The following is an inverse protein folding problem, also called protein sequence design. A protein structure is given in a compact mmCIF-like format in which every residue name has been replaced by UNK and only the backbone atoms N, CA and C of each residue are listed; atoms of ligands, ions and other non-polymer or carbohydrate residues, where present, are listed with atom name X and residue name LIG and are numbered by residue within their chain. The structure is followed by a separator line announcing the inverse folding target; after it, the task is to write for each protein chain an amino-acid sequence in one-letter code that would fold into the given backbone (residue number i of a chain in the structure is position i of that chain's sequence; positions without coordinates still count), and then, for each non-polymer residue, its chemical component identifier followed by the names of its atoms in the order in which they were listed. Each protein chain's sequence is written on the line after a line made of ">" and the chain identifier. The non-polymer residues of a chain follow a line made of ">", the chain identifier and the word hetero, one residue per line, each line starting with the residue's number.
data_IF_990917900200
#
_entry.id   IF_990917900200
#
_cell.length_a   1.000
_cell.length_b   1.000
_cell.length_c   1.000
_cell.angle_alpha   90.00
_cell.angle_beta   90.00
_cell.angle_gamma   90.00
#
_symmetry.space_group_name_H-M   'P 1'
#
loop_
_entity.id
_entity.type
_entity.pdbx_description
1 polymer ?
#
# COMPACT_ATOMS: atom_id res chain seq x y z
N UNK A 1 5.67 21.91 -1.95
CA UNK A 1 6.39 20.64 -1.81
C UNK A 1 6.43 20.31 -3.42
N UNK A 2 7.47 19.86 -3.77
CA UNK A 2 8.21 18.83 -4.50
C UNK A 2 7.06 17.88 -4.80
N UNK A 3 6.46 17.11 -5.95
CA UNK A 3 5.69 15.53 -6.03
C UNK A 3 6.86 14.85 -5.53
N UNK A 4 8.50 15.23 -5.78
CA UNK A 4 9.01 13.91 -5.19
C UNK A 4 8.96 13.69 -3.87
N UNK A 5 9.05 14.80 -2.73
CA UNK A 5 9.24 15.08 -1.24
C UNK A 5 7.65 14.23 -0.99
N UNK A 6 6.29 14.92 -1.52
CA UNK A 6 5.10 14.22 -1.18
C UNK A 6 5.43 12.67 -1.65
N UNK A 7 5.83 12.11 -2.72
CA UNK A 7 6.23 10.92 -2.76
C UNK A 7 7.00 9.84 -1.52
N UNK A 8 8.13 10.71 -1.38
CA UNK A 8 8.99 10.04 0.20
C UNK A 8 7.91 10.21 1.32
N UNK A 9 7.18 11.63 2.10
CA UNK A 9 6.27 11.26 2.67
C UNK A 9 5.04 10.24 2.64
N UNK A 10 4.65 10.29 1.38
CA UNK A 10 3.69 8.89 1.41
C UNK A 10 4.15 8.28 1.88
N UNK A 11 5.65 7.68 1.45
CA UNK A 11 6.82 6.24 0.97
C UNK A 11 6.48 6.17 2.51
N UNK A 12 7.32 7.01 3.53
CA UNK A 12 7.14 7.16 5.32
C UNK A 12 6.08 6.83 5.83
N UNK A 13 4.79 6.87 5.16
CA UNK A 13 3.17 7.13 6.26
C UNK A 13 3.00 5.84 5.77
N UNK A 14 3.38 4.56 4.10
CA UNK A 14 3.05 3.23 4.15
C UNK A 14 4.15 2.52 4.80
N UNK A 15 5.43 2.54 5.21
CA UNK A 15 6.24 2.15 6.13
C UNK A 15 5.73 2.21 7.26
N UNK A 16 5.28 3.24 8.04
CA UNK A 16 4.57 3.59 9.29
C UNK A 16 3.23 2.79 9.50
N UNK A 17 2.54 2.17 8.43
CA UNK A 17 1.34 1.25 8.54
C UNK A 17 1.53 0.58 8.24
N UNK A 18 2.59 0.13 7.54
CA UNK A 18 3.15 -1.85 7.28
C UNK A 18 3.78 -2.19 8.65
N UNK A 19 4.68 -1.23 9.27
CA UNK A 19 5.65 -1.41 11.12
C UNK A 19 4.32 -1.99 11.73
N UNK A 20 3.27 -1.00 11.53
CA UNK A 20 1.93 -1.00 12.92
C UNK A 20 1.68 -2.35 12.25
N UNK A 21 0.94 -2.80 11.18
CA UNK A 21 0.58 -3.80 11.02
C UNK A 21 1.26 -5.49 11.42
N UNK A 22 2.78 -5.13 10.97
CA UNK A 22 3.79 -6.04 11.43
C UNK A 22 3.75 -6.34 12.74
N UNK A 23 3.70 -5.56 13.35
CA UNK A 23 3.17 -5.40 14.83
C UNK A 23 2.28 -6.51 15.48
N UNK A 24 0.72 -5.67 15.12
CA UNK A 24 -0.31 -6.07 15.92
C UNK A 24 -1.36 -6.96 14.81
N UNK A 25 -1.08 -6.61 13.63
CA UNK A 25 -2.09 -7.30 12.39
C UNK A 25 -2.22 -8.91 12.39
N UNK A 26 -1.09 -9.61 12.95
CA UNK A 26 -0.57 -11.05 12.77
C UNK A 26 -1.71 -11.70 14.14
N UNK A 27 -1.91 -11.02 15.62
CA UNK A 27 -2.54 -11.34 16.78
C UNK A 27 -4.29 -11.06 16.36
N UNK A 28 -4.43 -9.91 15.85
CA UNK A 28 -5.69 -9.84 15.40
C UNK A 28 -6.50 -10.42 14.29
N UNK A 29 -5.47 -10.75 13.33
CA UNK A 29 -5.80 -11.84 12.16
C UNK A 29 -6.59 -13.26 12.84
N UNK A 30 -6.05 -13.75 14.18
CA UNK A 30 -6.65 -14.99 14.75
C UNK A 30 -8.14 -15.08 15.51
N UNK A 31 -8.80 -14.04 15.29
CA UNK A 31 -9.48 -13.04 16.06
C UNK A 31 -10.53 -12.50 14.82
N UNK A 32 -10.36 -12.49 13.92
CA UNK A 32 -10.69 -11.82 13.35
C UNK A 32 -12.12 -12.33 12.22
N UNK A 33 -12.14 -14.09 12.17
CA UNK A 33 -13.13 -14.86 11.61
C UNK A 33 -13.20 -15.05 10.66
N UNK A 34 -14.38 -14.52 9.47
CA UNK A 34 -14.82 -13.85 7.91
C UNK A 34 -14.24 -13.10 7.94
N UNK A 35 -13.55 -11.90 8.48
CA UNK A 35 -12.94 -10.92 7.85
C UNK A 35 -11.58 -10.79 7.44
N UNK A 36 -10.69 -11.65 7.76
CA UNK A 36 -9.36 -11.95 7.66
C UNK A 36 -9.02 -13.25 8.07
N UNK A 37 -8.27 -13.90 7.12
CA UNK A 37 -7.76 -15.21 7.08
C UNK A 37 -6.82 -15.38 8.18
N UNK A 38 -6.32 -15.75 9.14
CA UNK A 38 -5.32 -16.37 10.09
C UNK A 38 -4.02 -16.57 9.51
N UNK A 39 -3.12 -15.34 9.90
CA UNK A 39 -1.73 -15.57 9.11
C UNK A 39 -0.84 -15.75 10.56
N UNK A 40 0.05 -16.34 9.89
CA UNK A 40 1.22 -16.41 10.93
C UNK A 40 2.03 -15.28 11.17
N UNK A 41 3.00 -15.08 12.18
CA UNK A 41 3.26 -13.54 12.83
C UNK A 41 4.86 -13.56 11.51
N UNK A 42 5.36 -14.52 11.38
CA UNK A 42 6.86 -14.62 10.16
C UNK A 42 6.02 -14.60 9.14
N UNK A 43 5.10 -14.94 8.26
CA UNK A 43 4.61 -15.20 6.85
C UNK A 43 4.22 -13.50 6.43
N UNK A 44 3.29 -12.67 7.68
CA UNK A 44 3.10 -11.71 7.54
C UNK A 44 4.27 -10.57 7.55
N UNK A 45 4.79 -10.71 8.01
CA UNK A 45 6.31 -10.21 8.68
C UNK A 45 7.22 -10.07 7.58
N UNK A 46 7.39 -11.26 6.94
CA UNK A 46 7.98 -11.42 5.33
C UNK A 46 7.40 -10.83 4.12
N UNK A 47 6.31 -11.01 3.89
CA UNK A 47 5.79 -10.60 2.98
C UNK A 47 5.36 -8.83 3.16
N UNK A 48 4.67 -7.99 3.97
CA UNK A 48 4.98 -6.81 4.41
C UNK A 48 6.39 -6.33 4.16
N UNK A 49 7.44 -6.62 5.30
CA UNK A 49 8.69 -6.35 4.15
C UNK A 49 9.02 -6.39 2.69
N UNK A 50 9.00 -7.31 1.98
CA UNK A 50 9.21 -7.56 0.73
C UNK A 50 8.24 -6.21 0.14
N UNK A 51 7.01 -5.80 -0.04
CA UNK A 51 6.00 -4.84 -0.35
C UNK A 51 6.94 -3.43 0.44
N UNK A 52 7.41 -3.43 1.48
CA UNK A 52 8.39 -2.44 1.86
C UNK A 52 8.90 -1.58 1.03
N UNK A 53 9.93 -3.47 0.91
CA UNK A 53 11.38 -2.92 0.00
C UNK A 53 10.70 -2.66 -1.53
N UNK A 54 9.54 -3.03 -1.75
CA UNK A 54 9.21 -2.58 -3.23
C UNK A 54 8.97 -1.56 -3.43
N UNK A 55 8.30 -0.89 -2.25
CA UNK A 55 7.80 0.50 -2.40
C UNK A 55 8.95 1.18 -2.24
N UNK A 56 9.95 1.13 -1.62
CA UNK A 56 10.67 1.89 -1.84
C UNK A 56 11.46 2.38 -2.75
N UNK A 57 11.76 1.28 -3.32
CA UNK A 57 12.57 0.88 -4.40
C UNK A 57 11.96 2.03 -5.88
N UNK A 58 10.28 1.45 -6.15
CA UNK A 58 9.61 2.48 -6.61
C UNK A 58 9.55 3.66 -6.21
N UNK A 59 9.21 3.77 -5.49
CA UNK A 59 9.73 5.46 -5.42
C UNK A 59 11.07 5.76 -5.39
N UNK A 60 11.74 5.45 -5.38
CA UNK A 60 13.06 5.58 -5.67
C UNK A 60 13.26 6.37 -7.51
N UNK A 61 12.82 5.21 -8.07
CA UNK A 61 13.18 5.08 -9.39
C UNK A 61 11.88 6.18 -9.66
N UNK A 62 10.64 6.39 -9.35
CA UNK A 62 10.20 7.10 -10.21
C UNK A 62 10.34 8.73 -10.00
N UNK A 63 10.96 8.79 -8.78
CA UNK A 63 12.02 10.25 -8.75
C UNK A 63 13.01 10.86 -10.28
N UNK A 64 13.86 10.21 -10.52
CA UNK A 64 14.64 10.26 -11.80
C UNK A 64 13.83 10.09 -13.12
N UNK A 65 12.48 9.33 -12.77
CA UNK A 65 11.88 8.52 -14.00
C UNK A 65 11.02 10.16 -14.70
N UNK A 66 11.53 9.65 -16.25
CA UNK A 66 10.50 10.63 -17.16
C UNK A 66 9.67 11.04 -16.95
N UNK A 67 8.22 11.66 -17.39
CA UNK A 67 6.92 11.71 -17.50
C UNK A 67 6.51 11.00 -18.32
N UNK A 68 5.35 10.07 -18.32
CA UNK A 68 5.00 9.10 -18.53
C UNK A 68 5.90 7.50 -18.77
N UNK A 69 6.78 7.40 -17.99
CA UNK A 69 7.37 6.58 -17.66
C UNK A 69 6.89 5.68 -17.00
N UNK A 70 7.18 4.07 -17.12
CA UNK A 70 6.56 2.82 -16.04
C UNK A 70 6.69 3.11 -14.90
N UNK A 71 7.75 3.78 -14.09
CA UNK A 71 7.93 3.91 -12.71
C UNK A 71 7.13 4.91 -12.24
N UNK A 72 6.91 6.14 -13.30
CA UNK A 72 5.99 7.14 -12.76
C UNK A 72 4.10 6.33 -12.72
N UNK A 73 3.75 5.60 -13.51
CA UNK A 73 2.57 4.84 -13.75
C UNK A 73 2.87 3.44 -12.32
N UNK A 74 3.79 2.54 -12.07
CA UNK A 74 4.29 2.07 -10.74
C UNK A 74 3.69 2.57 -9.67
N UNK A 75 4.84 3.93 -9.52
CA UNK A 75 4.59 4.37 -8.03
C UNK A 75 3.15 5.43 -8.24
N UNK A 76 2.22 5.81 -9.17
CA UNK A 76 1.03 5.96 -8.90
C UNK A 76 -0.09 5.17 -8.36
N UNK A 77 0.28 3.69 -9.15
CA UNK A 77 -0.64 2.69 -9.06
C UNK A 77 -0.62 1.79 -7.80
N UNK A 78 0.41 2.01 -6.95
CA UNK A 78 1.52 1.91 -5.70
C UNK A 78 0.34 2.27 -4.74
N UNK A 79 -0.08 3.80 -4.99
CA UNK A 79 -0.20 5.06 -4.49
C UNK A 79 -2.03 4.62 -4.67
N UNK A 80 -2.48 4.60 -5.40
CA UNK A 80 -3.88 4.33 -5.38
C UNK A 80 -4.38 2.93 -4.59
N UNK A 81 -3.23 2.31 -4.40
CA UNK A 81 -3.30 0.82 -3.88
C UNK A 81 -3.38 0.87 -2.09
N UNK A 82 -2.82 1.92 -1.70
CA UNK A 82 -3.04 1.82 -0.43
C UNK A 82 -3.92 2.71 -0.06
N UNK A 83 -4.48 3.94 -0.90
CA UNK A 83 -5.88 4.79 -1.06
C UNK A 83 -7.04 4.19 -0.61
N UNK A 84 -6.79 2.95 -1.69
CA UNK A 84 -7.83 1.95 -1.23
C UNK A 84 -7.86 1.09 -0.37
N UNK A 85 -6.72 0.66 0.12
CA UNK A 85 -6.30 -0.42 1.26
C UNK A 85 -6.85 0.43 2.83
N UNK A 86 -6.68 1.92 2.86
CA UNK A 86 -7.56 2.84 3.83
C UNK A 86 -9.21 2.08 3.59
N UNK A 87 -9.88 1.92 2.60
CA UNK A 87 -11.42 1.63 2.94
C UNK A 87 -11.31 0.39 3.05
N UNK A 88 -10.67 -0.37 2.39
CA UNK A 88 -10.65 -1.64 2.01
C UNK A 88 -9.56 -2.41 2.15
N UNK A 89 -9.55 -3.31 3.52
CA UNK A 89 -10.16 -3.83 4.07
C UNK A 89 -10.22 -2.56 5.42
N UNK A 90 -9.58 -1.88 5.64
CA UNK A 90 -9.45 -1.43 6.86
C UNK A 90 -10.56 -0.85 7.55
N UNK A 91 -11.13 0.27 6.99
CA UNK A 91 -12.51 1.10 7.63
C UNK A 91 -13.54 0.20 7.72
N UNK A 92 -13.65 -0.96 6.87
CA UNK A 92 -14.98 -2.18 6.40
C UNK A 92 -14.87 -3.11 7.24
N UNK A 93 -13.68 -3.31 7.54
CA UNK A 93 -13.19 -4.06 8.93
C UNK A 93 -13.55 -3.75 10.28
N UNK A 94 -12.86 -2.59 10.27
CA UNK A 94 -12.91 -1.91 11.72
C UNK A 94 -14.58 -1.83 11.91
N UNK A 95 -15.48 -0.89 10.68
CA UNK A 95 -16.40 -0.95 11.54
C UNK A 95 -17.89 -2.20 11.56
N UNK A 96 -17.43 -2.93 10.77
CA UNK A 96 -17.68 -4.11 10.65
C UNK A 96 -17.93 -5.29 11.73
N UNK A 97 -16.70 -5.45 12.22
CA UNK A 97 -16.22 -6.38 13.62
C UNK A 97 -16.15 -4.98 14.84
N UNK A 98 -16.85 -3.51 14.59
CA UNK A 98 -16.57 -2.83 15.79
C UNK A 98 -15.21 -2.83 16.51
N UNK A 99 -14.25 -2.53 15.81
CA UNK A 99 -12.81 -3.41 16.30
C UNK A 99 -11.46 -2.42 15.54
N UNK A 100 -11.15 -2.06 16.25
CA UNK A 100 -10.18 -1.42 15.29
C UNK A 100 -9.02 -2.52 14.86
N UNK A 101 -8.95 -2.54 13.17
CA UNK A 101 -8.42 -3.57 12.59
C UNK A 101 -6.80 -2.26 12.88
N UNK A 102 -6.26 -3.10 12.93
CA UNK A 102 -4.23 -2.54 12.35
C UNK A 102 -4.14 -1.99 11.70
N UNK A 103 -3.29 -0.91 11.42
CA UNK A 103 -3.28 -0.24 10.24
C UNK A 103 -4.17 1.07 9.56
N UNK A 104 -5.16 0.68 10.50
CA UNK A 104 -6.62 1.98 10.12
C UNK A 104 -5.93 3.38 10.38
N UNK A 105 -5.54 3.47 11.28
CA UNK A 105 -4.92 5.02 11.64
C UNK A 105 -3.67 5.82 11.46
N UNK A 106 -2.85 5.07 11.20
CA UNK A 106 -1.85 5.26 10.32
C UNK A 106 -2.09 5.44 8.86
N UNK A 107 -2.82 4.72 8.18
CA UNK A 107 -3.56 4.77 6.60
C UNK A 107 -4.37 6.01 6.61
N UNK A 108 -5.50 6.56 7.99
CA UNK A 108 -5.50 7.37 8.06
C UNK A 108 -5.42 9.14 7.94
N UNK A 109 -4.13 8.81 8.80
CA UNK A 109 -3.25 10.13 8.97
C UNK A 109 -1.85 10.31 8.28
N UNK A 110 -2.18 9.30 7.50
CA UNK A 110 -0.38 9.43 5.88
C UNK A 110 -1.56 8.94 5.15
N UNK A 111 -1.49 7.72 5.00
CA UNK A 111 -1.35 7.49 3.55
C UNK A 111 -2.83 7.67 2.66
N UNK A 112 -3.98 7.96 3.22
CA UNK A 112 -5.44 8.74 2.59
C UNK A 112 -4.82 10.16 2.07
N UNK A 113 -4.22 11.09 2.75
CA UNK A 113 -4.32 12.58 2.86
C UNK A 113 -2.76 12.45 1.87
N UNK A 114 -2.06 12.12 1.73
CA UNK A 114 -0.72 12.20 1.11
C UNK A 114 -0.95 11.49 -0.03
N UNK A 115 -1.70 10.27 -0.25
CA UNK A 115 -1.51 9.16 -1.70
C UNK A 115 -2.68 10.12 -2.38
N UNK A 116 -3.78 10.71 -2.20
CA UNK A 116 -4.75 11.40 -2.36
C UNK A 116 -4.13 12.74 -3.13
N UNK A 117 -2.95 13.67 -2.16
CA UNK A 117 -2.63 14.84 -2.64
C UNK A 117 -1.22 14.72 -4.08
N UNK A 118 -0.65 13.31 -3.55
CA UNK A 118 0.51 12.92 -4.69
C UNK A 118 -0.39 12.29 -6.02
N UNK A 119 -1.63 12.18 -6.38
CA UNK A 119 -2.18 11.33 -7.27
C UNK A 119 -2.62 12.76 -7.96
N UNK A 120 -3.68 13.75 -7.53
CA UNK A 120 -4.01 15.37 -7.80
C UNK A 120 -2.73 15.47 -8.43
N UNK A 121 -1.61 16.14 -7.49
CA UNK A 121 -0.09 16.70 -7.86
C UNK A 121 -0.28 15.67 -9.58
N UNK A 122 0.93 14.78 -9.44
CA UNK A 122 1.13 13.75 -10.42
C UNK A 122 -0.06 14.06 -11.91
N UNK A 123 -0.99 13.67 -11.67
CA UNK A 123 -2.17 14.30 -12.78
C UNK A 123 -1.65 15.59 -12.97
N UNK A 124 -1.63 16.31 -12.56
CA UNK A 124 -1.91 18.28 -12.82
C UNK A 124 -0.56 18.95 -13.24
N UNK A 125 0.55 18.04 -13.01
CA UNK A 125 2.07 18.01 -13.45
C UNK A 125 2.19 17.09 -14.65
N UNK A 126 1.14 16.69 -15.22
CA UNK A 126 1.39 15.76 -16.46
C UNK A 126 2.22 14.66 -16.05
N UNK A 127 2.51 14.47 -14.74
CA UNK A 127 3.53 13.22 -14.27
C UNK A 127 2.91 11.89 -14.91
N UNK A 128 1.80 11.81 -14.70
CA UNK A 128 1.09 10.87 -15.42
C UNK A 128 -0.44 11.45 -15.92
N UNK A 129 -0.69 10.28 -16.96
CA UNK A 129 -1.75 10.94 -17.75
C UNK A 129 -2.89 9.92 -17.62
N UNK A 130 -4.32 10.78 -17.36
CA UNK A 130 -5.65 10.15 -16.48
C UNK A 130 -5.65 9.24 -17.78
N UNK A 131 -5.80 9.22 -19.30
CA UNK A 131 -6.09 7.98 -20.13
C UNK A 131 -5.26 6.85 -19.41
N UNK A 132 -4.01 6.45 -19.55
CA UNK A 132 -3.28 5.40 -19.07
C UNK A 132 -3.45 4.83 -17.50
N UNK A 133 -3.64 6.20 -16.84
CA UNK A 133 -3.42 5.88 -15.68
C UNK A 133 -4.98 5.19 -14.89
N UNK A 134 -5.89 5.08 -15.59
CA UNK A 134 -7.52 5.04 -15.34
C UNK A 134 -7.49 3.34 -15.32
N UNK A 135 -6.69 2.66 -16.29
CA UNK A 135 -6.38 1.25 -16.35
C UNK A 135 -4.89 0.55 -16.00
N UNK A 136 -3.91 1.11 -15.64
CA UNK A 136 -2.44 0.85 -14.96
C UNK A 136 -2.73 0.92 -13.68
N UNK A 137 -3.22 2.38 -12.91
CA UNK A 137 -3.28 2.12 -11.41
C UNK A 137 -4.18 0.99 -10.74
N UNK A 138 -5.76 0.81 -11.18
CA UNK A 138 -6.25 -0.53 -11.18
C UNK A 138 -5.50 -1.97 -10.87
N UNK A 139 -4.42 -1.72 -12.58
CA UNK A 139 -4.30 -3.20 -12.65
C UNK A 139 -2.66 -3.30 -11.78
N UNK A 140 -2.18 -2.30 -11.26
CA UNK A 140 -1.15 -2.21 -10.41
C UNK A 140 -1.64 -2.57 -8.91
N UNK A 141 -2.89 -1.89 -8.93
CA UNK A 141 -3.28 -2.53 -7.38
C UNK A 141 -3.93 -3.95 -7.44
N UNK A 142 -4.17 -4.45 -8.55
CA UNK A 142 -4.91 -5.56 -8.75
C UNK A 142 -3.50 -6.51 -8.11
N UNK A 143 -2.50 -6.10 -9.10
CA UNK A 143 -1.20 -7.18 -8.92
C UNK A 143 -0.54 -6.92 -7.91
N UNK A 144 -0.92 -6.00 -6.48
CA UNK A 144 -0.12 -5.99 -5.43
C UNK A 144 -0.47 -6.95 -4.63
N UNK A 145 -2.35 -6.75 -4.48
CA UNK A 145 -3.20 -7.74 -3.82
C UNK A 145 -3.15 -9.54 -4.07
N UNK A 146 -2.61 -9.55 -5.55
CA UNK A 146 -2.48 -10.60 -6.07
C UNK A 146 -1.08 -11.36 -5.23
N UNK A 147 -0.07 -10.56 -5.07
CA UNK A 147 1.29 -10.88 -4.38
C UNK A 147 1.23 -11.45 -3.50
N UNK A 148 0.20 -10.40 -2.67
CA UNK A 148 0.20 -11.12 -1.00
C UNK A 148 -0.22 -12.51 -0.90
N UNK A 149 -0.96 -13.23 -1.55
CA UNK A 149 -1.20 -14.85 -1.62
C UNK A 149 0.06 -15.47 -1.95
N UNK A 150 0.49 -15.35 -2.46
CA UNK A 150 1.86 -15.69 -3.31
C UNK A 150 3.20 -15.22 -2.24
N UNK A 151 3.36 -14.14 -1.73
CA UNK A 151 4.39 -13.73 -0.47
C UNK A 151 4.02 -14.64 0.57
N UNK A 152 3.11 -14.82 1.31
CA UNK A 152 2.34 -15.86 2.53
C UNK A 152 2.69 -17.36 1.91
N UNK A 153 2.71 -17.65 0.94
CA UNK A 153 3.20 -19.33 0.41
C UNK A 153 4.43 -19.29 0.38
N UNK A 154 5.83 -17.98 0.02
CA UNK A 154 6.72 -18.27 0.31
C UNK A 154 6.90 -18.31 1.66
N UNK A 155 6.60 -17.32 2.04
CA UNK A 155 7.06 -17.11 3.72
C UNK A 155 6.84 -18.29 4.82
N UNK A 156 5.91 -19.31 4.17
CA UNK A 156 5.65 -20.10 4.59
C UNK A 156 6.53 -21.33 4.70
N UNK A 157 7.73 -21.29 3.76
CA UNK A 157 8.99 -22.12 3.42
C UNK A 157 10.35 -21.79 3.99
N UNK A 158 10.10 -21.04 4.19
CA UNK A 158 11.10 -20.10 4.97
C UNK A 158 11.22 -20.69 6.28
N UNK A 159 10.83 -21.32 6.78
CA UNK A 159 10.75 -21.78 8.31
C UNK A 159 12.06 -22.98 8.66
#
# INVERSE_FOLDING_TARGET
>A
MTLSMIGWLFTFGVLLHNLEEALYLPAWSMQAGRWHVPVAAGQFRFAVTVLSVFLIVTATLSMTAAAGSLMAYLMAGYVLSMVLNVLLPHALATIGMRRYMPGLATALLFNLPLGLWYLMRALTEHRIEWSVFIWSGPLTAAMIVAMIPALFVIGRGLK
#
